data_IF_084904261215
#
_entry.id   IF_084904261215
#
_cell.length_a   1.000
_cell.length_b   1.000
_cell.length_c   1.000
_cell.angle_alpha   90.00
_cell.angle_beta   90.00
_cell.angle_gamma   90.00
#
_symmetry.space_group_name_H-M   'P 1'
#
loop_
_entity.id
_entity.type
_entity.pdbx_description
1 polymer ?
#
# COMPACT_ATOMS: atom_id res chain seq x y z
N UNK A 1 3.21 14.75 -10.27
CA UNK A 1 2.42 15.39 -9.12
C UNK A 1 4.04 15.92 -8.48
N UNK A 2 4.60 16.82 -7.62
CA UNK A 2 5.53 17.25 -7.05
C UNK A 2 5.66 16.30 -5.33
N UNK A 3 5.87 16.32 -4.93
CA UNK A 3 6.77 15.52 -3.57
C UNK A 3 5.61 16.59 -2.50
N UNK A 4 5.50 15.63 -1.63
CA UNK A 4 4.29 16.29 -0.21
C UNK A 4 5.41 17.38 0.04
N UNK A 5 4.67 18.81 0.15
CA UNK A 5 5.71 19.82 -0.17
C UNK A 5 5.33 20.19 2.01
N UNK A 6 6.13 21.54 1.98
CA UNK A 6 5.92 22.03 3.59
C UNK A 6 4.90 22.20 3.31
N UNK A 7 3.71 23.38 2.29
CA UNK A 7 2.80 24.20 2.21
C UNK A 7 1.98 22.81 2.10
N UNK A 8 1.94 21.55 1.90
CA UNK A 8 0.92 20.76 1.93
C UNK A 8 1.00 20.29 3.37
N UNK A 9 1.79 20.35 4.00
CA UNK A 9 2.12 19.39 5.35
C UNK A 9 0.79 20.62 6.26
N UNK A 10 1.47 22.43 6.51
CA UNK A 10 0.98 23.12 6.33
C UNK A 10 -0.95 22.96 6.58
N UNK A 11 -1.19 22.84 4.84
CA UNK A 11 -2.54 22.28 5.11
C UNK A 11 -3.34 21.29 6.05
N UNK A 12 -2.66 20.12 5.39
CA UNK A 12 -2.95 18.96 6.09
C UNK A 12 -3.41 19.29 8.01
N UNK A 13 -2.04 19.52 8.39
CA UNK A 13 -1.96 20.38 9.99
C UNK A 13 -3.45 21.47 10.28
N UNK A 14 -3.56 22.30 9.40
CA UNK A 14 -4.87 23.27 9.72
C UNK A 14 -6.20 22.41 9.48
N UNK A 15 -6.03 21.43 8.53
CA UNK A 15 -7.51 21.30 8.21
C UNK A 15 -7.83 20.36 9.12
N UNK A 16 -6.61 18.99 9.25
CA UNK A 16 -7.05 18.17 10.71
C UNK A 16 -7.37 19.24 12.21
N UNK A 17 -6.45 20.04 12.36
CA UNK A 17 -6.59 20.74 13.31
C UNK A 17 -8.16 21.41 13.19
N UNK A 18 -8.69 21.66 12.44
CA UNK A 18 -10.19 22.56 11.91
C UNK A 18 -10.97 21.22 12.52
N UNK A 19 -11.21 20.43 12.24
CA UNK A 19 -11.60 18.96 12.00
C UNK A 19 -11.92 18.38 13.42
N UNK A 20 -10.56 18.19 13.63
CA UNK A 20 -10.83 18.13 15.63
C UNK A 20 -11.30 18.55 16.17
N UNK A 21 -11.21 20.75 16.11
CA UNK A 21 -12.47 21.02 17.05
C UNK A 21 -13.95 21.15 16.16
N UNK A 22 -14.55 20.45 15.07
CA UNK A 22 -15.99 20.75 14.73
C UNK A 22 -15.92 19.56 15.35
N UNK A 23 -15.37 18.07 15.35
CA UNK A 23 -16.39 17.32 15.35
C UNK A 23 -15.79 16.95 17.08
N UNK A 24 -15.56 17.49 18.13
CA UNK A 24 -14.97 17.12 19.23
C UNK A 24 -15.60 18.09 20.01
N UNK A 25 -15.61 18.07 21.18
CA UNK A 25 -15.99 19.39 21.85
C UNK A 25 -14.74 19.89 22.43
N UNK A 26 -15.01 21.17 22.43
CA UNK A 26 -13.59 22.27 22.67
C UNK A 26 -12.86 22.03 23.42
N UNK A 27 -13.11 21.67 24.40
CA UNK A 27 -12.37 20.64 26.10
C UNK A 27 -11.90 19.82 25.85
N UNK A 28 -12.09 18.74 24.97
CA UNK A 28 -11.88 17.27 24.73
C UNK A 28 -10.53 17.56 23.28
N UNK A 29 -10.94 18.74 22.68
CA UNK A 29 -9.35 19.44 21.45
C UNK A 29 -8.70 19.70 22.13
N UNK A 30 -8.52 20.59 22.88
CA UNK A 30 -7.92 21.18 23.67
C UNK A 30 -7.30 20.62 24.12
N UNK A 31 -7.24 19.59 25.49
CA UNK A 31 -7.15 18.59 26.19
C UNK A 31 -6.05 17.40 25.13
N UNK A 32 -6.69 16.98 24.16
CA UNK A 32 -5.71 16.37 23.18
C UNK A 32 -4.25 17.00 22.91
N UNK A 33 -4.65 18.36 22.26
CA UNK A 33 -3.41 19.00 21.82
C UNK A 33 -2.68 19.02 22.98
N UNK A 34 -3.04 19.35 24.30
CA UNK A 34 -2.24 19.51 25.43
C UNK A 34 -1.55 17.59 25.64
N UNK A 35 -2.34 17.12 25.84
CA UNK A 35 -2.09 15.72 25.89
C UNK A 35 -1.03 15.37 25.06
N UNK A 36 -1.01 15.45 23.99
CA UNK A 36 0.10 15.36 22.49
C UNK A 36 0.93 16.14 22.24
N UNK A 37 1.23 17.19 22.92
CA UNK A 37 2.32 18.30 23.20
C UNK A 37 3.65 17.46 22.89
N UNK A 38 3.40 16.51 23.99
CA UNK A 38 5.05 15.53 23.78
C UNK A 38 5.50 14.76 22.55
N UNK A 39 4.72 14.94 21.23
CA UNK A 39 4.74 14.35 19.96
C UNK A 39 5.59 15.99 19.92
N UNK A 40 4.78 16.72 19.77
CA UNK A 40 5.87 17.93 18.96
C UNK A 40 7.24 18.18 19.61
N UNK A 41 7.86 17.82 20.89
CA UNK A 41 8.88 18.02 21.42
C UNK A 41 9.72 16.44 20.82
N UNK A 42 9.19 15.83 20.91
CA UNK A 42 9.84 14.08 20.80
C UNK A 42 10.39 14.15 19.11
N UNK A 43 9.60 14.57 18.39
CA UNK A 43 10.12 14.37 16.66
C UNK A 43 11.40 15.18 16.28
N UNK A 44 11.40 16.24 16.37
CA UNK A 44 12.01 17.04 16.88
C UNK A 44 13.40 16.87 17.55
N UNK A 45 13.46 16.09 18.61
CA UNK A 45 14.40 15.84 19.68
C UNK A 45 14.91 14.62 18.41
N UNK A 46 14.35 13.31 18.46
CA UNK A 46 14.62 12.26 17.30
C UNK A 46 15.18 12.77 16.20
N UNK A 47 14.56 13.41 15.48
CA UNK A 47 15.39 13.89 14.46
C UNK A 47 17.01 14.54 14.55
N UNK A 48 16.60 15.51 15.71
CA UNK A 48 18.35 16.11 15.66
C UNK A 48 19.26 14.90 16.61
N UNK A 49 19.00 14.60 17.44
CA UNK A 49 19.58 13.15 18.04
C UNK A 49 20.13 11.83 17.21
N UNK A 50 18.96 11.65 16.60
CA UNK A 50 19.65 10.24 16.50
C UNK A 50 19.56 10.59 14.33
N UNK A 51 19.77 11.55 14.19
CA UNK A 51 19.75 11.66 12.52
C UNK A 51 21.16 12.89 12.32
N UNK A 52 20.68 13.79 12.51
CA UNK A 52 21.75 15.08 12.38
C UNK A 52 22.53 15.10 13.31
N UNK A 53 23.19 14.89 14.70
CA UNK A 53 24.04 14.56 15.25
C UNK A 53 24.59 13.59 15.69
N UNK A 54 23.46 11.99 15.20
CA UNK A 54 24.53 10.86 15.67
C UNK A 54 25.55 10.67 13.97
N UNK A 55 26.67 10.36 14.20
CA UNK A 55 27.63 10.30 13.13
C UNK A 55 26.86 8.80 11.85
N UNK A 56 26.87 8.94 11.05
CA UNK A 56 26.62 8.19 9.76
C UNK A 56 26.65 6.58 10.12
N UNK A 57 27.66 6.40 10.72
CA UNK A 57 28.00 4.80 10.70
C UNK A 57 27.35 4.26 12.09
N UNK A 58 26.68 5.25 13.01
CA UNK A 58 26.07 4.71 14.56
C UNK A 58 24.54 4.97 14.07
N UNK A 59 24.22 5.46 12.82
CA UNK A 59 22.73 5.47 12.42
C UNK A 59 21.87 4.32 12.10
N UNK A 60 20.63 3.96 12.69
CA UNK A 60 20.03 2.66 12.06
C UNK A 60 20.05 2.71 10.34
N UNK A 61 20.09 1.61 9.86
CA UNK A 61 19.71 1.28 8.52
C UNK A 61 18.53 2.50 7.79
N UNK A 62 17.61 2.48 8.27
CA UNK A 62 16.47 3.13 8.08
C UNK A 62 16.87 5.07 7.86
N UNK A 63 17.34 5.20 9.21
CA UNK A 63 18.08 6.80 9.17
C UNK A 63 19.13 6.95 8.28
N UNK A 64 19.85 6.53 7.98
CA UNK A 64 21.05 6.50 6.80
C UNK A 64 20.11 6.68 5.44
N UNK A 65 19.23 5.68 5.28
CA UNK A 65 18.82 6.01 4.08
C UNK A 65 17.60 6.89 3.97
N UNK A 66 16.69 7.19 4.57
CA UNK A 66 15.28 7.62 4.81
C UNK A 66 15.61 8.88 3.90
N UNK A 67 14.82 9.66 3.81
CA UNK A 67 14.91 11.37 3.34
C UNK A 67 14.40 11.96 5.05
N UNK A 68 14.87 13.11 4.95
CA UNK A 68 14.27 13.90 5.93
C UNK A 68 12.92 14.19 6.87
N UNK A 69 12.18 14.33 5.67
CA UNK A 69 10.73 14.19 5.80
C UNK A 69 10.29 12.88 5.90
N UNK A 70 10.66 11.68 5.60
CA UNK A 70 10.41 9.86 5.64
C UNK A 70 10.80 9.90 7.17
N UNK A 71 12.25 10.71 7.27
CA UNK A 71 12.56 10.00 8.88
C UNK A 71 11.30 10.45 9.66
N UNK A 72 11.10 12.02 9.98
CA UNK A 72 9.84 12.64 10.47
C UNK A 72 8.64 11.65 10.65
N UNK A 73 8.37 11.64 9.47
CA UNK A 73 7.40 10.74 9.30
C UNK A 73 6.78 9.51 10.07
N UNK A 74 8.51 8.78 9.86
CA UNK A 74 8.24 7.29 10.50
C UNK A 74 8.22 7.59 11.96
N UNK A 75 8.51 8.68 12.10
CA UNK A 75 8.52 8.87 13.97
C UNK A 75 7.05 9.63 14.27
N UNK A 76 7.26 10.68 13.47
CA UNK A 76 5.81 10.67 13.99
C UNK A 76 4.41 9.56 13.67
N UNK A 77 4.24 8.79 12.79
CA UNK A 77 3.35 7.73 13.00
C UNK A 77 3.51 6.62 13.77
N UNK A 78 5.41 6.41 14.40
CA UNK A 78 5.52 5.54 15.43
C UNK A 78 5.11 6.29 16.71
N UNK A 79 5.11 7.56 17.06
CA UNK A 79 4.34 7.83 18.38
C UNK A 79 2.93 8.22 18.42
N UNK A 80 2.41 8.49 17.07
CA UNK A 80 0.81 8.24 17.25
C UNK A 80 0.47 6.86 17.51
N UNK A 81 0.90 6.00 16.53
CA UNK A 81 0.44 4.89 17.46
C UNK A 81 0.29 4.28 17.90
N UNK A 82 1.52 4.30 19.24
CA UNK A 82 1.87 4.01 20.60
C UNK A 82 1.31 4.94 21.85
N UNK A 83 0.61 5.94 21.31
CA UNK A 83 0.27 7.05 22.04
C UNK A 83 -1.02 7.70 21.51
N UNK A 84 -1.50 7.79 20.58
CA UNK A 84 -2.80 7.79 19.94
C UNK A 84 -3.89 7.02 20.35
N UNK A 85 -5.31 7.54 20.94
CA UNK A 85 -6.30 6.52 21.23
C UNK A 85 -6.95 6.10 19.49
N UNK A 86 -7.31 4.97 19.18
CA UNK A 86 -8.21 4.55 17.94
C UNK A 86 -9.30 6.19 17.30
N UNK A 87 -10.12 6.51 18.36
CA UNK A 87 -11.03 7.90 18.44
C UNK A 87 -10.08 8.96 17.63
N UNK A 88 -9.04 9.35 18.19
CA UNK A 88 -8.00 10.27 17.36
C UNK A 88 -6.99 10.44 16.40
N UNK A 89 -6.95 8.64 15.99
CA UNK A 89 -6.22 8.31 14.82
C UNK A 89 -7.03 8.59 13.53
N UNK A 90 -8.36 8.24 13.79
CA UNK A 90 -9.95 8.33 12.25
C UNK A 90 -9.37 9.99 12.55
N UNK A 91 -9.02 10.58 13.00
CA UNK A 91 -9.01 12.30 12.72
C UNK A 91 -7.78 12.77 11.50
N UNK A 92 -6.51 12.21 12.29
CA UNK A 92 -5.80 12.16 11.26
C UNK A 92 -5.73 11.81 9.38
N UNK A 93 -6.64 10.52 9.88
CA UNK A 93 -6.87 9.89 8.62
C UNK A 93 -7.83 10.11 7.34
N UNK A 94 -8.74 11.39 8.05
CA UNK A 94 -10.23 11.64 7.51
C UNK A 94 -9.66 11.67 6.12
N UNK A 95 -11.02 10.99 5.53
CA UNK A 95 -11.40 11.30 4.12
C UNK A 95 -10.98 12.96 3.79
N UNK A 96 -12.31 14.03 4.19
CA UNK A 96 -12.37 14.98 4.02
C UNK A 96 -10.73 16.11 4.24
N UNK A 97 -10.08 15.42 5.30
CA UNK A 97 -8.71 16.12 4.85
C UNK A 97 -7.98 15.90 3.91
N UNK A 98 -7.81 14.61 3.49
CA UNK A 98 -6.86 14.19 2.50
C UNK A 98 -7.75 14.64 0.98
N UNK A 99 -9.04 14.26 0.87
CA UNK A 99 -9.84 15.23 -0.42
C UNK A 99 -9.36 16.92 -0.56
N UNK A 100 -9.39 17.48 0.70
CA UNK A 100 -9.20 18.69 0.20
C UNK A 100 -7.45 19.42 0.13
N UNK A 101 -6.49 18.24 0.58
CA UNK A 101 -4.88 18.43 0.31
C UNK A 101 -5.06 18.01 -1.20
N UNK A 102 -5.48 16.59 -1.74
CA UNK A 102 -5.37 16.80 -2.83
C UNK A 102 -6.09 17.79 -3.84
N UNK A 103 -7.72 17.97 -3.64
CA UNK A 103 -8.00 19.03 -4.80
C UNK A 103 -6.75 20.15 -4.96
N UNK A 104 -6.05 20.78 -3.73
CA UNK A 104 -4.99 21.83 -3.49
C UNK A 104 -3.85 21.38 -4.15
N UNK A 105 -3.34 20.10 -4.30
CA UNK A 105 -2.17 19.60 -5.14
C UNK A 105 -3.11 19.85 -6.76
N UNK A 106 -3.92 19.09 -6.83
CA UNK A 106 -4.68 19.01 -8.26
C UNK A 106 -4.30 20.30 -8.85
N UNK A 107 -5.19 21.31 -8.04
CA UNK A 107 -5.15 22.58 -8.58
C UNK A 107 -3.90 23.38 -8.83
N UNK A 108 -2.94 23.36 -7.95
CA UNK A 108 -1.63 23.76 -8.31
C UNK A 108 -0.63 22.87 -8.91
N UNK A 109 -1.15 22.14 -9.59
CA UNK A 109 0.20 20.87 -10.63
C UNK A 109 -0.54 20.49 -11.53
N UNK A 110 -2.10 20.48 -11.47
CA UNK A 110 -2.67 19.32 -12.50
C UNK A 110 -3.80 20.38 -13.49
N UNK A 111 -3.97 21.42 -12.37
CA UNK A 111 -5.01 22.11 -12.55
C UNK A 111 -4.95 22.99 -14.26
N UNK A 112 -3.87 22.69 -15.05
CA UNK A 112 -3.98 22.67 -16.17
C UNK A 112 -4.48 21.84 -16.87
N UNK A 113 -4.94 20.64 -16.69
CA UNK A 113 -5.77 19.90 -17.37
C UNK A 113 -5.02 19.01 -18.04
N UNK A 114 -3.27 18.73 -17.41
CA UNK A 114 -2.43 17.99 -18.01
C UNK A 114 -2.19 16.33 -17.77
N UNK A 115 -3.37 16.06 -16.55
CA UNK A 115 -4.08 14.66 -16.19
C UNK A 115 -5.35 13.78 -16.77
N UNK A 116 -4.59 12.98 -17.46
CA UNK A 116 -5.68 12.54 -18.24
C UNK A 116 -6.76 11.10 -17.54
N UNK A 117 -5.85 10.88 -15.90
CA UNK A 117 -6.76 9.81 -15.57
C UNK A 117 -7.16 10.60 -13.99
N UNK A 118 -8.14 10.13 -13.82
CA UNK A 118 -9.51 11.09 -13.25
C UNK A 118 -9.73 10.19 -12.10
N UNK A 119 -9.56 10.19 -10.98
CA UNK A 119 -10.82 9.47 -9.56
C UNK A 119 -12.20 9.67 -9.84
N UNK A 120 -13.34 8.55 -10.25
CA UNK A 120 -14.28 9.32 -10.49
C UNK A 120 -15.08 8.03 -8.75
N UNK A 121 -15.92 8.50 -7.94
CA UNK A 121 -16.73 8.37 -6.81
C UNK A 121 -17.65 7.47 -7.83
N UNK A 122 -18.32 6.20 -7.53
CA UNK A 122 -19.58 5.73 -7.86
C UNK A 122 -20.30 5.61 -6.74
N UNK A 123 -21.40 5.61 -6.93
CA UNK A 123 -22.59 5.41 -6.15
C UNK A 123 -22.66 3.83 -5.45
N UNK A 124 -22.12 2.79 -6.23
CA UNK A 124 -21.62 1.44 -5.52
C UNK A 124 -20.62 0.80 -4.19
N UNK A 125 -20.24 1.81 -4.10
CA UNK A 125 -19.21 1.71 -3.28
C UNK A 125 -18.02 1.73 -3.12
N UNK A 126 -17.46 1.91 -4.18
CA UNK A 126 -15.60 2.60 -4.57
C UNK A 126 -15.17 3.84 -5.36
N UNK A 127 -14.15 3.56 -5.72
CA UNK A 127 -13.47 4.38 -6.32
C UNK A 127 -13.00 4.00 -7.80
N UNK A 128 -13.29 4.63 -8.79
CA UNK A 128 -12.59 3.91 -10.15
C UNK A 128 -11.81 5.03 -10.56
N UNK A 129 -9.91 4.56 -11.04
CA UNK A 129 -9.49 5.15 -11.40
C UNK A 129 -8.92 5.08 -13.00
N UNK A 130 -9.25 6.24 -14.14
CA UNK A 130 -9.30 5.64 -15.40
C UNK A 130 -8.91 6.91 -16.21
N UNK A 131 -8.11 6.27 -17.06
CA UNK A 131 -8.02 7.20 -18.59
C UNK A 131 -9.26 8.26 -19.21
N UNK A 132 -9.69 9.55 -18.93
CA UNK A 132 -11.04 9.61 -19.62
C UNK A 132 -10.82 9.72 -20.98
N UNK A 133 -9.82 10.07 -21.97
CA UNK A 133 -9.41 10.18 -23.40
C UNK A 133 -9.61 8.34 -23.77
N UNK A 134 -9.61 7.42 -22.93
CA UNK A 134 -9.93 6.08 -23.16
C UNK A 134 -10.91 5.17 -22.45
N UNK A 135 -12.15 5.85 -22.11
CA UNK A 135 -13.18 5.33 -21.80
C UNK A 135 -13.97 5.08 -22.69
N UNK A 136 -13.64 4.91 -24.12
CA UNK A 136 -14.59 4.09 -25.24
C UNK A 136 -13.40 2.81 -25.50
N UNK A 137 -12.69 2.48 -24.72
CA UNK A 137 -12.08 1.26 -24.83
C UNK A 137 -12.17 -0.02 -24.29
N UNK A 138 -12.17 -1.19 -25.36
CA UNK A 138 -12.14 -2.03 -24.39
C UNK A 138 -11.17 -2.02 -23.07
N UNK A 139 -11.29 -2.56 -21.86
CA UNK A 139 -10.52 -2.22 -20.52
C UNK A 139 -9.16 -3.91 -21.14
N UNK A 140 -8.00 -3.37 -21.13
CA UNK A 140 -7.30 -4.99 -21.16
C UNK A 140 -6.27 -5.31 -19.80
N UNK A 141 -6.53 -4.22 -18.72
CA UNK A 141 -6.65 -4.72 -17.45
C UNK A 141 -6.78 -4.48 -16.33
N UNK A 142 -7.78 -4.70 -15.26
CA UNK A 142 -8.28 -3.89 -14.07
C UNK A 142 -7.40 -4.58 -12.70
N UNK A 143 -6.92 -3.48 -11.92
CA UNK A 143 -6.17 -3.84 -10.70
C UNK A 143 -7.46 -3.57 -9.67
N UNK A 144 -8.11 -4.57 -8.66
CA UNK A 144 -8.96 -3.88 -7.50
C UNK A 144 -7.77 -4.25 -6.38
N UNK A 145 -7.89 -2.59 -5.81
CA UNK A 145 -6.96 -2.28 -4.98
C UNK A 145 -7.37 -2.39 -3.57
N UNK A 146 -7.14 -3.28 -2.97
CA UNK A 146 -7.23 -3.09 -1.23
C UNK A 146 -6.63 -2.23 -0.17
N UNK A 147 -6.51 -1.35 0.07
CA UNK A 147 -5.95 -0.39 1.07
C UNK A 147 -5.50 -0.41 2.02
N UNK A 148 -4.38 -0.77 2.95
CA UNK A 148 -4.22 -1.26 3.95
C UNK A 148 -4.25 -0.09 5.34
N UNK A 149 -4.90 0.64 5.29
CA UNK A 149 -5.41 2.40 5.82
C UNK A 149 -6.91 1.67 6.90
N UNK A 150 -7.35 0.99 6.94
CA UNK A 150 -8.60 0.63 7.36
C UNK A 150 -8.08 0.94 9.29
N UNK A 151 -7.10 0.14 9.36
CA UNK A 151 -7.05 0.00 10.72
C UNK A 151 -7.04 1.41 11.75
N UNK A 152 -6.69 2.36 10.73
CA UNK A 152 -6.34 3.58 11.78
C UNK A 152 -7.56 4.68 11.09
N UNK A 153 -8.12 4.23 10.74
CA UNK A 153 -9.63 4.98 9.90
C UNK A 153 -9.39 5.53 8.65
N UNK A 154 -8.35 5.29 7.77
CA UNK A 154 -7.45 6.04 6.41
C UNK A 154 -8.43 5.98 5.79
N UNK A 155 -8.33 6.37 4.26
CA UNK A 155 -9.85 6.53 3.32
C UNK A 155 -8.71 5.98 1.92
N UNK A 156 -10.10 5.72 0.79
CA UNK A 156 -9.00 6.04 -0.38
C UNK A 156 -8.59 7.32 -1.15
N UNK A 157 -9.24 8.75 -0.36
CA UNK A 157 -8.34 9.75 -0.61
C UNK A 157 -6.53 9.50 0.03
N UNK A 158 -6.04 8.96 0.55
CA UNK A 158 -4.83 9.08 0.95
C UNK A 158 -3.67 8.37 -0.31
N UNK A 159 -5.10 7.36 -0.93
CA UNK A 159 -4.31 6.86 -2.21
C UNK A 159 -4.67 7.31 -3.36
N UNK A 160 -5.29 8.37 -3.39
CA UNK A 160 -5.58 9.12 -4.54
C UNK A 160 -4.51 8.94 -5.95
N UNK A 161 -3.85 9.83 -5.30
CA UNK A 161 -2.24 10.29 -6.05
C UNK A 161 -1.69 8.84 -6.54
N UNK A 162 -1.67 7.95 -5.75
CA UNK A 162 -0.61 6.94 -5.77
C UNK A 162 -1.12 6.06 -6.78
N UNK A 163 -2.55 5.64 -6.55
CA UNK A 163 -3.54 4.89 -7.53
C UNK A 163 -3.58 5.70 -8.80
N UNK A 164 -3.57 6.95 -8.83
CA UNK A 164 -3.94 7.64 -10.52
C UNK A 164 -2.77 7.66 -10.93
N UNK A 165 -1.08 7.58 -10.11
CA UNK A 165 -0.05 7.32 -11.08
C UNK A 165 0.47 5.68 -11.35
N UNK A 166 -0.27 4.93 -10.41
CA UNK A 166 -0.18 3.65 -10.90
C UNK A 166 -0.61 2.85 -12.63
N UNK A 167 -1.68 3.61 -12.42
CA UNK A 167 -2.38 3.46 -13.83
C UNK A 167 -2.04 4.38 -14.86
N UNK A 168 -1.26 5.87 -14.89
CA UNK A 168 -0.23 5.90 -16.10
C UNK A 168 0.59 5.01 -15.92
N UNK A 169 1.85 4.54 -14.60
CA UNK A 169 2.79 3.69 -14.97
C UNK A 169 2.39 1.97 -15.63
N UNK A 170 1.21 1.77 -15.75
CA UNK A 170 0.36 0.77 -16.65
C UNK A 170 0.37 1.00 -17.92
N UNK A 171 -0.07 1.93 -18.34
CA UNK A 171 0.15 3.06 -19.38
C UNK A 171 1.26 2.69 -19.93
N UNK A 172 2.34 3.43 -19.63
CA UNK A 172 3.76 3.20 -19.46
C UNK A 172 4.04 1.85 -19.81
N UNK A 173 3.80 1.08 -19.52
CA UNK A 173 4.22 -0.57 -19.57
C UNK A 173 3.73 -1.27 -20.78
N UNK A 174 2.95 -0.25 -21.14
CA UNK A 174 1.90 -0.83 -22.91
C UNK A 174 0.44 -1.37 -22.59
N UNK A 175 -0.23 -0.81 -21.27
CA UNK A 175 -1.66 -1.40 -21.46
C UNK A 175 -2.54 -0.28 -22.36
N UNK A 176 -3.15 -0.69 -22.65
CA UNK A 176 -4.08 0.08 -23.78
C UNK A 176 -4.71 1.47 -22.59
N UNK A 177 -5.76 0.56 -21.65
CA UNK A 177 -6.96 0.92 -20.99
C UNK A 177 -6.80 0.50 -20.01
N UNK A 178 -6.19 0.24 -19.02
CA UNK A 178 -5.92 0.18 -17.45
C UNK A 178 -6.51 0.93 -16.53
N UNK A 179 -7.20 0.38 -15.75
CA UNK A 179 -8.33 0.89 -14.74
C UNK A 179 -8.00 0.30 -13.44
N UNK A 180 -7.83 1.18 -12.32
CA UNK A 180 -7.88 0.53 -11.24
C UNK A 180 -9.30 0.94 -10.06
N UNK A 181 -9.85 -0.09 -9.43
CA UNK A 181 -11.07 0.14 -8.80
C UNK A 181 -10.67 -0.37 -7.31
N UNK A 182 -10.73 0.83 -6.45
CA UNK A 182 -10.53 0.61 -5.26
C UNK A 182 -11.70 0.58 -4.11
N UNK A 183 -12.19 -0.51 -3.66
CA UNK A 183 -13.35 -0.67 -2.50
C UNK A 183 -13.81 0.27 -1.32
N UNK A 184 -14.92 1.01 -1.73
CA UNK A 184 -14.74 1.66 -0.17
C UNK A 184 -15.51 0.80 0.68
N UNK A 185 -14.80 0.83 1.70
CA UNK A 185 -15.47 -0.35 3.32
C UNK A 185 -15.94 0.30 3.95
N UNK A 186 -17.35 0.41 4.48
CA UNK A 186 -17.80 1.29 5.33
C UNK A 186 -17.38 0.54 7.06
N UNK A 187 -18.02 -0.59 7.12
CA UNK A 187 -17.86 -1.43 8.07
C UNK A 187 -16.81 -2.68 7.87
N UNK A 188 -16.35 -3.17 9.16
CA UNK A 188 -16.03 -4.59 9.49
C UNK A 188 -16.51 -5.87 8.92
N UNK A 189 -17.65 -5.41 9.72
CA UNK A 189 -18.74 -6.52 8.93
C UNK A 189 -19.34 -6.82 7.26
N UNK A 190 -18.36 -6.28 6.40
CA UNK A 190 -18.61 -6.49 5.06
C UNK A 190 -17.44 -7.35 4.78
N UNK A 191 -16.10 -7.33 5.16
CA UNK A 191 -15.11 -7.74 5.08
C UNK A 191 -14.89 -9.09 4.47
N UNK A 192 -15.62 -10.16 4.72
CA UNK A 192 -15.61 -11.29 4.09
C UNK A 192 -16.43 -11.31 2.49
N UNK A 193 -17.65 -10.19 1.90
CA UNK A 193 -18.02 -10.25 1.01
C UNK A 193 -17.27 -9.29 0.27
N UNK A 194 -16.45 -8.47 0.74
CA UNK A 194 -15.70 -7.02 0.19
C UNK A 194 -15.04 -7.44 -1.32
N UNK A 195 -14.39 -8.43 -1.28
CA UNK A 195 -13.18 -8.53 -2.26
C UNK A 195 -13.87 -9.59 -3.22
N UNK A 196 -15.43 -10.80 -3.00
CA UNK A 196 -15.87 -11.46 -3.87
C UNK A 196 -16.34 -10.35 -4.93
N UNK A 197 -17.32 -9.63 -4.00
CA UNK A 197 -18.42 -8.71 -4.51
C UNK A 197 -17.57 -7.48 -5.59
N UNK A 198 -16.09 -7.07 -4.87
CA UNK A 198 -15.50 -6.74 -5.72
C UNK A 198 -14.84 -6.58 -6.95
N UNK A 199 -14.43 -7.93 -7.30
CA UNK A 199 -13.96 -8.83 -8.39
C UNK A 199 -14.95 -9.20 -8.95
N UNK A 200 -16.44 -9.58 -8.73
CA UNK A 200 -17.39 -9.35 -9.53
C UNK A 200 -17.87 -8.77 -10.28
N UNK A 201 -17.85 -7.45 -9.53
CA UNK A 201 -18.65 -6.11 -10.14
C UNK A 201 -17.28 -5.63 -11.07
N UNK A 202 -15.86 -5.54 -10.96
CA UNK A 202 -15.11 -5.54 -11.40
C UNK A 202 -15.05 -6.15 -13.11
N UNK A 203 -15.20 -7.59 -13.23
CA UNK A 203 -15.33 -8.81 -14.05
C UNK A 203 -16.59 -8.42 -14.79
N UNK A 204 -17.76 -8.02 -14.13
CA UNK A 204 -19.37 -7.39 -14.78
C UNK A 204 -19.12 -6.30 -15.60
N UNK A 205 -18.31 -5.24 -15.19
CA UNK A 205 -18.10 -4.00 -15.74
C UNK A 205 -17.33 -4.08 -16.91
N UNK A 206 -15.63 -4.61 -16.88
CA UNK A 206 -14.91 -4.83 -18.14
C UNK A 206 -14.78 -5.95 -19.17
N UNK A 207 -15.69 -7.20 -18.47
CA UNK A 207 -15.83 -8.34 -19.73
C UNK A 207 -15.22 -9.13 -19.36
N UNK A 208 -15.35 -10.41 -19.64
CA UNK A 208 -14.47 -11.80 -19.44
C UNK A 208 -12.83 -11.61 -20.12
N UNK A 209 -12.40 -11.02 -21.43
CA UNK A 209 -11.30 -11.05 -21.91
C UNK A 209 -10.30 -9.72 -21.51
N UNK A 210 -10.56 -9.52 -19.76
CA UNK A 210 -9.49 -8.24 -19.30
C UNK A 210 -9.56 -9.09 -18.32
N UNK A 211 -7.97 -8.93 -18.18
CA UNK A 211 -6.77 -9.30 -16.88
C UNK A 211 -7.18 -8.76 -15.61
N UNK A 212 -7.82 -9.60 -14.43
CA UNK A 212 -8.02 -8.95 -13.06
C UNK A 212 -6.88 -9.32 -12.51
N UNK A 213 -6.18 -8.44 -11.74
CA UNK A 213 -5.25 -8.35 -10.66
C UNK A 213 -5.49 -7.83 -9.11
N UNK A 214 -5.26 -8.70 -8.67
CA UNK A 214 -5.67 -8.16 -6.97
C UNK A 214 -4.35 -7.58 -6.70
N UNK A 215 -4.57 -6.17 -6.36
CA UNK A 215 -3.48 -5.46 -5.60
C UNK A 215 -3.92 -4.51 -3.88
N UNK A 216 -2.54 -5.12 -2.79
CA UNK A 216 -2.85 -4.55 -1.70
C UNK A 216 -1.91 -4.11 -1.04
N UNK A 217 -2.45 -3.31 0.19
CA UNK A 217 -0.89 -2.94 1.43
C UNK A 217 -1.20 -3.46 2.55
N UNK A 218 -0.62 -3.61 3.11
CA UNK A 218 -0.42 -4.36 4.80
C UNK A 218 -1.55 -4.51 4.64
N UNK A 219 -2.58 -4.95 5.43
CA UNK A 219 -3.86 -5.50 6.03
C UNK A 219 -4.70 -6.27 4.81
N UNK A 220 -4.53 -4.68 3.55
CA UNK A 220 -4.98 -4.85 2.07
C UNK A 220 -4.77 -6.07 1.69
N UNK A 221 -3.71 -6.79 1.32
CA UNK A 221 -2.95 -7.27 1.32
C UNK A 221 -3.54 -8.73 2.02
N UNK A 222 -3.10 -8.79 3.28
CA UNK A 222 -3.42 -10.14 3.83
C UNK A 222 -5.06 -10.09 3.30
N UNK A 223 -6.02 -9.51 3.29
CA UNK A 223 -7.25 -9.46 2.86
C UNK A 223 -7.39 -10.40 1.44
N UNK A 224 -6.74 -10.32 0.82
CA UNK A 224 -6.59 -10.79 -1.15
C UNK A 224 -5.75 -11.98 -0.36
N UNK A 225 -4.75 -12.06 0.66
CA UNK A 225 -4.03 -13.95 0.84
C UNK A 225 -5.76 -14.65 1.16
N UNK A 226 -6.37 -14.09 1.89
CA UNK A 226 -7.47 -15.24 2.49
C UNK A 226 -8.54 -14.93 1.69
N UNK A 227 -8.94 -14.25 0.53
CA UNK A 227 -9.69 -14.22 -0.36
C UNK A 227 -8.81 -15.31 -1.39
N UNK A 228 -7.95 -15.94 -1.79
CA UNK A 228 -7.17 -16.77 -2.88
C UNK A 228 -7.06 -17.92 -1.95
N UNK A 229 -7.33 -18.06 -0.67
CA UNK A 229 -7.47 -19.41 -0.05
C UNK A 229 -8.86 -20.02 0.02
N UNK A 230 -10.16 -18.90 -0.17
CA UNK A 230 -10.95 -19.42 -0.56
C UNK A 230 -12.06 -19.39 -1.39
N UNK A 231 -11.39 -19.02 -2.37
CA UNK A 231 -11.82 -18.78 -3.80
C UNK A 231 -11.60 -19.97 -4.80
N UNK A 232 -12.56 -20.37 -5.58
CA UNK A 232 -12.84 -21.18 -6.59
C UNK A 232 -11.24 -21.11 -7.66
N UNK A 233 -10.84 -21.50 -8.18
CA UNK A 233 -9.81 -21.67 -8.92
C UNK A 233 -9.41 -21.12 -10.59
N UNK A 234 -11.52 -21.11 -10.69
CA UNK A 234 -11.76 -20.47 -11.91
C UNK A 234 -11.87 -18.99 -11.37
N UNK A 235 -12.39 -18.79 -10.38
CA UNK A 235 -12.70 -17.01 -9.99
C UNK A 235 -11.09 -16.21 -9.84
N UNK A 236 -9.87 -17.32 -9.29
CA UNK A 236 -9.08 -16.91 -9.30
C UNK A 236 -8.31 -14.88 -10.06
N UNK A 237 -7.64 -14.19 -9.39
CA UNK A 237 -7.30 -13.47 -10.21
C UNK A 237 -5.95 -13.91 -11.32
N UNK A 238 -5.73 -13.07 -12.17
CA UNK A 238 -4.70 -13.33 -13.12
C UNK A 238 -3.34 -13.05 -12.07
N UNK A 239 -2.97 -12.11 -11.30
CA UNK A 239 -2.11 -11.88 -10.61
C UNK A 239 -2.37 -11.56 -9.19
N UNK A 240 -1.82 -11.54 -7.97
CA UNK A 240 -1.77 -11.66 -7.16
C UNK A 240 -0.53 -10.45 -6.16
N UNK A 241 -0.59 -9.06 -6.12
CA UNK A 241 0.05 -7.91 -5.65
C UNK A 241 0.18 -7.45 -4.46
N UNK A 242 1.03 -8.08 -3.49
CA UNK A 242 0.71 -8.13 -1.58
C UNK A 242 2.20 -7.35 -1.69
N UNK A 243 1.70 -6.21 -0.84
CA UNK A 243 2.93 -5.02 -0.32
C UNK A 243 2.87 -5.00 0.96
N UNK A 244 3.31 -5.15 1.44
CA UNK A 244 4.00 -5.44 3.54
C UNK A 244 2.65 -6.13 3.91
N UNK A 245 2.52 -7.03 3.37
CA UNK A 245 1.46 -8.01 4.17
C UNK A 245 1.48 -8.52 5.45
N UNK A 246 0.19 -8.37 6.53
CA UNK A 246 0.60 -8.58 7.49
C UNK A 246 0.19 -10.37 7.74
N UNK A 247 1.13 -11.24 7.83
CA UNK A 247 0.61 -12.87 7.11
C UNK A 247 -0.02 -13.83 8.37
N UNK A 248 0.34 -12.96 10.12
CA UNK A 248 0.33 -13.53 10.89
C UNK A 248 -0.79 -12.31 11.71
N UNK A 249 -1.83 -12.99 12.48
CA UNK A 249 -3.05 -12.31 13.47
C UNK A 249 -2.95 -12.70 14.79
N UNK A 250 -2.89 -13.66 15.10
CA UNK A 250 -3.18 -14.81 16.37
C UNK A 250 -2.06 -15.18 17.07
N UNK A 251 -0.58 -14.89 16.48
CA UNK A 251 0.66 -15.33 17.54
C UNK A 251 1.62 -14.33 17.28
N UNK A 252 2.38 -13.74 17.93
CA UNK A 252 3.35 -12.10 17.76
C UNK A 252 4.43 -12.86 18.58
N UNK A 253 3.98 -14.01 19.67
CA UNK A 253 4.98 -13.52 20.78
C UNK A 253 6.13 -14.99 20.32
N UNK A 254 6.42 -14.95 18.62
CA UNK A 254 7.21 -16.22 18.31
C UNK A 254 8.52 -15.52 17.95
N UNK A 255 8.59 -14.57 17.50
CA UNK A 255 10.09 -13.99 16.51
C UNK A 255 10.85 -13.28 17.45
N UNK A 256 12.10 -13.09 17.53
CA UNK A 256 12.56 -12.23 18.65
C UNK A 256 12.70 -11.08 17.70
N UNK A 257 12.33 -10.00 18.45
CA UNK A 257 12.52 -8.56 17.98
C UNK A 257 13.74 -7.80 17.42
N UNK A 258 13.88 -7.94 16.48
CA UNK A 258 15.10 -7.25 15.91
C UNK A 258 14.93 -5.84 16.50
N UNK A 259 15.84 -4.91 16.51
CA UNK A 259 15.77 -3.47 16.74
C UNK A 259 14.75 -3.10 15.70
N UNK A 260 13.63 -2.65 16.50
CA UNK A 260 12.71 -2.53 15.37
C UNK A 260 12.64 -0.96 15.45
N UNK A 261 12.71 -0.48 13.73
CA UNK A 261 13.34 0.80 13.52
C UNK A 261 12.39 0.99 12.55
N UNK A 262 10.87 0.80 12.49
CA UNK A 262 9.68 0.33 11.85
C UNK A 262 9.06 1.40 12.82
N UNK A 263 7.56 2.27 11.98
CA UNK A 263 6.70 2.69 12.99
C UNK A 263 5.56 2.06 13.21
N UNK A 264 5.48 0.56 12.54
CA UNK A 264 4.28 -0.55 13.76
C UNK A 264 5.40 -1.19 14.75
N UNK A 265 4.30 -1.82 15.41
CA UNK A 265 4.85 -2.58 16.54
C UNK A 265 4.20 -4.08 16.63
N UNK A 266 4.30 -5.17 17.21
CA UNK A 266 3.55 -6.14 17.57
C UNK A 266 2.22 -5.40 18.20
N UNK A 267 2.68 -4.95 19.31
CA UNK A 267 1.48 -4.23 20.42
C UNK A 267 0.68 -2.84 19.93
N UNK A 268 1.33 -2.18 18.67
CA UNK A 268 0.19 -1.25 18.25
C UNK A 268 -0.27 -2.23 16.92
N UNK A 269 -0.11 -3.38 16.29
CA UNK A 269 -1.22 -4.25 15.00
C UNK A 269 -1.95 -4.20 16.34
N UNK A 270 -1.84 -5.63 17.21
CA UNK A 270 -2.69 -6.06 18.07
C UNK A 270 -3.60 -4.94 18.59
N UNK A 271 -3.28 -3.88 18.94
CA UNK A 271 -3.73 -2.75 19.66
C UNK A 271 -4.77 -2.16 18.85
N UNK A 272 -4.31 -2.11 17.42
CA UNK A 272 -5.18 -0.99 16.41
C UNK A 272 -5.99 -2.07 15.45
N UNK A 273 -5.70 -3.96 15.59
CA UNK A 273 -6.68 -4.61 14.81
C UNK A 273 -8.21 -4.33 15.88
N UNK A 274 -9.11 -4.56 14.51
CA UNK A 274 -10.56 -4.59 15.35
C UNK A 274 -10.75 -6.47 15.48
N UNK A 275 -11.90 -6.58 16.11
CA UNK A 275 -12.07 -8.52 16.72
C UNK A 275 -12.62 -9.36 15.14
N UNK A 276 -13.24 -8.25 13.89
CA UNK A 276 -13.83 -9.14 13.44
C UNK A 276 -12.53 -9.36 12.07
N UNK A 277 -11.54 -8.53 12.22
CA UNK A 277 -9.93 -8.91 11.51
C UNK A 277 -9.22 -9.84 12.01
N UNK A 278 -9.48 -9.99 13.55
CA UNK A 278 -9.09 -11.11 14.13
C UNK A 278 -9.17 -12.45 14.30
N UNK A 279 -10.93 -12.41 13.95
CA UNK A 279 -11.53 -13.62 13.34
C UNK A 279 -11.38 -14.01 11.57
N UNK A 280 -10.71 -12.95 11.00
CA UNK A 280 -10.56 -13.48 9.56
C UNK A 280 -9.24 -14.57 9.86
N UNK A 281 -8.49 -14.44 10.79
CA UNK A 281 -7.44 -15.79 11.00
C UNK A 281 -7.94 -17.33 10.56
N UNK A 282 -9.10 -17.54 10.34
CA UNK A 282 -9.79 -18.85 10.39
C UNK A 282 -8.76 -19.09 9.05
N UNK A 283 -8.66 -18.64 8.08
CA UNK A 283 -7.61 -18.45 7.23
C UNK A 283 -5.87 -17.80 7.53
N UNK A 284 -5.93 -17.77 8.25
CA UNK A 284 -4.30 -16.91 8.68
C UNK A 284 -3.20 -17.49 8.07
N UNK A 285 -2.75 -16.60 6.72
CA UNK A 285 -1.68 -17.19 5.89
C UNK A 285 -0.74 -18.33 5.90
N UNK A 286 -0.27 -18.32 7.04
CA UNK A 286 0.88 -19.20 8.26
C UNK A 286 0.01 -20.97 8.46
N UNK A 287 -1.16 -20.70 8.50
CA UNK A 287 -1.91 -21.93 9.14
C UNK A 287 -2.44 -22.93 8.22
N UNK A 288 -3.38 -22.57 7.13
CA UNK A 288 -3.72 -23.11 5.90
C UNK A 288 -2.66 -23.75 5.45
N UNK A 289 -2.85 -24.96 4.18
CA UNK A 289 -2.24 -25.42 3.71
C UNK A 289 -2.43 -25.24 2.29
N UNK A 290 -1.84 -23.82 2.08
CA UNK A 290 -1.46 -23.47 0.74
C UNK A 290 -1.16 -24.66 -0.07
N UNK A 291 -2.46 -24.50 -1.71
CA UNK A 291 -2.21 -25.52 -2.02
C UNK A 291 -2.01 -24.23 -4.18
N UNK A 292 -1.86 -25.23 -5.07
CA UNK A 292 -1.76 -24.89 -6.16
C UNK A 292 -3.01 -24.44 -6.79
N UNK A 293 -4.04 -25.08 -5.71
CA UNK A 293 -5.63 -24.39 -6.58
C UNK A 293 -5.75 -23.22 -6.29
N UNK A 294 -5.03 -22.56 -5.05
CA UNK A 294 -4.85 -21.05 -4.27
C UNK A 294 -3.98 -20.47 -4.92
N UNK A 295 -2.95 -20.79 -6.19
CA UNK A 295 -2.45 -19.54 -6.74
C UNK A 295 -2.98 -19.15 -8.02
N UNK A 296 -2.90 -17.53 -8.11
CA UNK A 296 -3.13 -17.09 -8.99
C UNK A 296 -2.39 -17.57 -10.35
N UNK A 297 -3.46 -17.68 -11.53
CA UNK A 297 -2.50 -18.11 -12.69
C UNK A 297 -1.41 -17.52 -13.21
N UNK A 298 -0.90 -16.33 -13.18
CA UNK A 298 0.06 -16.06 -13.77
C UNK A 298 1.23 -15.95 -12.22
N UNK A 299 0.79 -15.71 -10.86
CA UNK A 299 1.55 -16.09 -9.96
C UNK A 299 1.44 -15.18 -9.10
N UNK A 300 2.19 -14.90 -7.66
CA UNK A 300 1.82 -13.57 -6.57
C UNK A 300 3.21 -13.17 -6.90
N UNK A 301 3.34 -11.87 -6.24
CA UNK A 301 4.09 -10.49 -6.27
C UNK A 301 4.24 -10.16 -4.87
N UNK A 302 4.83 -10.40 -3.79
CA UNK A 302 5.11 -9.94 -2.55
C UNK A 302 6.51 -9.01 -2.49
N UNK A 303 6.03 -7.32 -2.59
CA UNK A 303 7.00 -6.69 -1.89
C UNK A 303 6.58 -6.55 -0.41
N UNK A 304 8.00 -5.80 0.32
CA UNK A 304 8.19 -5.81 1.78
C UNK A 304 9.59 -5.27 2.07
N UNK A 305 9.36 -4.67 2.85
CA UNK A 305 10.76 -3.65 3.48
C UNK A 305 11.66 -4.87 4.51
N UNK A 306 13.01 -4.60 4.68
CA UNK A 306 13.77 -5.31 5.30
C UNK A 306 13.81 -5.05 6.86
N UNK A 307 13.41 -3.65 7.28
CA UNK A 307 13.19 -3.34 8.64
C UNK A 307 11.71 -2.96 9.32
N UNK A 308 10.80 -3.74 8.27
CA UNK A 308 9.38 -4.05 8.89
C UNK A 308 9.34 -4.72 10.10
N UNK A 309 8.42 -4.40 11.21
CA UNK A 309 8.41 -5.36 12.59
C UNK A 309 7.76 -6.76 11.89
N UNK A 310 6.88 -6.92 10.64
CA UNK A 310 6.46 -8.03 10.42
C UNK A 310 7.51 -8.70 9.51
N UNK A 311 8.40 -8.04 9.24
CA UNK A 311 9.29 -9.15 7.92
C UNK A 311 9.42 -10.51 7.95
N UNK A 312 9.99 -11.17 9.97
CA UNK A 312 10.32 -12.56 9.69
C UNK A 312 8.97 -13.00 9.32
N UNK A 313 8.18 -12.75 9.77
CA UNK A 313 6.26 -13.45 9.18
C UNK A 313 6.46 -13.70 7.62
N UNK A 314 6.38 -12.32 7.32
CA UNK A 314 6.70 -12.65 5.31
C UNK A 314 7.50 -13.62 5.05
N UNK A 315 9.33 -13.53 5.43
CA UNK A 315 10.21 -14.41 5.11
C UNK A 315 9.85 -15.96 5.40
N UNK A 316 8.81 -15.88 6.33
CA UNK A 316 8.50 -17.24 6.56
C UNK A 316 7.29 -17.84 5.56
N UNK A 317 6.34 -17.32 5.09
CA UNK A 317 5.77 -16.94 4.31
C UNK A 317 5.93 -17.15 3.22
N UNK A 318 6.76 -16.57 2.44
CA UNK A 318 7.57 -16.43 1.22
C UNK A 318 8.31 -17.62 1.42
N UNK A 319 8.28 -18.22 1.65
CA UNK A 319 9.42 -19.84 2.61
C UNK A 319 8.55 -21.13 2.02
N UNK A 320 7.34 -20.93 2.91
CA UNK A 320 6.20 -21.66 3.13
C UNK A 320 5.18 -21.79 1.10
N UNK A 321 5.51 -20.58 0.61
CA UNK A 321 4.97 -20.55 -0.63
C UNK A 321 6.10 -21.18 -1.92
N UNK A 322 7.77 -20.89 -1.63
CA UNK A 322 8.33 -21.28 -2.73
C UNK A 322 8.42 -22.70 -2.74
N UNK A 323 7.80 -23.66 -1.50
CA UNK A 323 8.19 -25.20 -1.55
C UNK A 323 6.81 -25.59 -2.06
N UNK A 324 5.76 -24.82 -2.55
CA UNK A 324 4.36 -25.13 -3.65
C UNK A 324 5.29 -25.65 -5.03
N UNK A 325 5.00 -26.77 -5.59
CA UNK A 325 5.86 -26.56 -6.54
C UNK A 325 4.55 -26.39 -7.55
N UNK A 326 5.10 -25.63 -8.59
CA UNK A 326 4.38 -25.00 -9.86
C UNK A 326 4.50 -23.52 -9.10
N UNK A 327 4.27 -23.33 -7.93
CA UNK A 327 4.17 -21.41 -7.21
C UNK A 327 5.23 -20.72 -8.29
N UNK A 328 4.65 -19.85 -9.29
CA UNK A 328 5.20 -18.47 -9.35
C UNK A 328 5.17 -17.31 -8.77
N UNK A 329 6.09 -17.10 -7.67
CA UNK A 329 6.56 -16.50 -7.31
C UNK A 329 7.59 -15.23 -7.32
N UNK A 330 7.07 -13.81 -7.51
CA UNK A 330 7.78 -13.00 -7.23
C UNK A 330 8.06 -12.37 -5.91
N UNK A 331 9.44 -12.16 -5.74
CA UNK A 331 9.83 -11.44 -4.33
C UNK A 331 10.65 -10.31 -4.64
N UNK A 332 10.38 -9.17 -4.20
CA UNK A 332 10.81 -7.95 -3.96
C UNK A 332 11.23 -7.60 -2.02
N UNK A 333 12.20 -7.78 -2.01
CA UNK A 333 12.74 -7.14 -0.81
C UNK A 333 13.46 -6.00 -0.78
N UNK A 334 12.74 -5.02 0.05
CA UNK A 334 13.78 -3.72 -0.04
C UNK A 334 14.42 -3.22 1.27
N UNK A 335 15.14 -2.99 0.88
CA UNK A 335 17.00 -2.77 2.14
C UNK A 335 16.32 -1.50 2.93
N UNK A 336 16.69 -1.69 4.07
CA UNK A 336 16.39 -0.06 4.72
C UNK A 336 14.87 0.68 4.58
N UNK A 337 14.03 -0.01 4.57
CA UNK A 337 12.91 -0.01 4.09
C UNK A 337 11.95 -0.04 5.42
N UNK A 338 10.68 0.45 5.64
CA UNK A 338 9.44 0.15 6.71
C UNK A 338 8.31 -0.07 5.87
N UNK A 339 7.31 -0.21 6.81
CA UNK A 339 6.45 -1.20 6.47
C UNK A 339 5.65 -0.38 5.65
N UNK A 340 5.01 -0.81 4.86
CA UNK A 340 3.90 0.22 3.50
C UNK A 340 5.17 1.68 2.50
N UNK A 341 6.21 0.51 2.42
CA UNK A 341 7.29 1.52 1.81
C UNK A 341 7.07 2.26 0.64
N UNK A 342 6.30 1.22 -0.40
CA UNK A 342 5.74 2.00 -1.84
C UNK A 342 4.57 3.05 -1.53
N UNK A 343 4.21 3.20 -0.68
CA UNK A 343 3.17 4.87 -0.13
C UNK A 343 4.04 5.58 0.55
N UNK A 344 5.20 5.19 1.58
CA UNK A 344 5.76 5.90 2.35
C UNK A 344 6.60 6.56 1.55
N UNK A 345 7.62 5.94 0.68
CA UNK A 345 8.35 6.64 -0.62
C UNK A 345 7.51 7.73 -1.63
N UNK A 346 6.39 7.07 -2.07
CA UNK A 346 5.65 8.27 -3.07
C UNK A 346 5.56 9.07 -2.21
N UNK A 347 4.86 9.64 -0.99
CA UNK A 347 5.12 11.10 -0.32
C UNK A 347 6.31 11.77 -0.02
N UNK A 348 7.04 10.87 0.41
CA UNK A 348 8.42 11.78 1.49
C UNK A 348 9.57 11.82 0.30
N UNK A 349 9.65 10.90 -0.39
CA UNK A 349 10.68 11.34 -1.38
C UNK A 349 10.96 12.25 -2.10
N UNK A 350 12.35 12.70 -2.73
CA UNK A 350 12.02 14.37 -3.32
C UNK A 350 12.39 14.13 -4.97
N UNK A 351 12.88 12.78 -5.48
CA UNK A 351 13.08 13.01 -6.92
C UNK A 351 11.70 12.18 -7.19
N UNK A 352 11.12 12.47 -8.10
CA UNK A 352 9.73 11.76 -8.71
C UNK A 352 10.38 10.42 -8.97
N UNK A 353 11.41 9.78 -9.83
CA UNK A 353 11.75 8.68 -9.95
C UNK A 353 11.87 7.35 -8.76
N UNK A 354 12.40 8.14 -7.67
CA UNK A 354 12.18 7.02 -6.09
C UNK A 354 10.92 7.17 -5.59
N UNK A 355 9.97 8.41 -6.15
CA UNK A 355 8.59 8.71 -5.51
C UNK A 355 7.62 7.59 -6.20
N UNK A 356 7.99 7.02 -7.48
CA UNK A 356 7.65 6.15 -8.11
C UNK A 356 8.07 4.90 -8.64
N UNK A 357 9.33 4.80 -7.77
CA UNK A 357 10.12 3.22 -7.99
C UNK A 357 9.09 2.11 -7.91
N UNK A 358 8.06 2.02 -6.56
CA UNK A 358 7.45 0.80 -6.31
C UNK A 358 6.35 1.16 -7.23
N UNK A 359 5.88 2.19 -7.79
CA UNK A 359 4.93 2.00 -8.94
C UNK A 359 5.37 1.58 -9.97
N UNK A 360 6.94 2.26 -10.65
CA UNK A 360 7.35 1.40 -11.68
C UNK A 360 7.60 0.08 -11.48
N UNK A 361 8.13 -0.20 -10.58
CA UNK A 361 8.49 -1.93 -10.23
C UNK A 361 7.40 -2.85 -10.38
N UNK A 362 5.94 -2.15 -9.94
CA UNK A 362 4.97 -3.36 -9.59
C UNK A 362 4.35 -3.31 -11.13
N UNK A 363 4.13 -2.16 -12.20
CA UNK A 363 3.83 -2.06 -13.52
C UNK A 363 4.94 -3.14 -13.93
N UNK A 364 6.11 -3.17 -14.47
CA UNK A 364 6.88 -3.34 -14.92
C UNK A 364 6.68 -5.17 -14.85
N UNK A 365 6.36 -5.30 -13.10
CA UNK A 365 6.35 -7.00 -12.68
C UNK A 365 5.30 -7.12 -12.88
N UNK A 366 3.89 -6.98 -13.19
CA UNK A 366 2.70 -7.11 -13.91
C UNK A 366 2.70 -7.34 -15.33
N UNK A 367 3.08 -6.70 -16.05
CA UNK A 367 2.83 -6.53 -17.47
C UNK A 367 4.11 -7.51 -17.89
N UNK A 368 5.10 -7.99 -17.58
CA UNK A 368 5.76 -8.94 -17.94
C UNK A 368 5.55 -10.61 -17.53
N UNK A 369 4.57 -10.86 -16.14
CA UNK A 369 3.62 -11.57 -15.85
C UNK A 369 2.83 -11.70 -16.29
N UNK A 370 2.07 -11.48 -17.14
CA UNK A 370 0.66 -11.29 -17.81
C UNK A 370 1.19 -11.10 -19.65
N UNK A 371 2.24 -11.07 -20.11
CA UNK A 371 3.05 -11.22 -21.05
C UNK A 371 4.21 -12.58 -21.56
N UNK A 372 4.20 -13.31 -20.38
CA UNK A 372 5.29 -14.10 -20.62
C UNK A 372 4.42 -15.17 -21.24
N UNK A 373 3.31 -15.28 -20.89
CA UNK A 373 2.26 -16.60 -21.73
C UNK A 373 1.37 -16.44 -22.75
N UNK A 374 1.64 -15.00 -23.42
CA UNK A 374 0.92 -14.45 -24.63
C UNK A 374 2.10 -15.21 -26.08
N UNK A 375 1.49 -16.01 -26.99
CA UNK A 375 1.97 -16.31 -28.08
C UNK A 375 2.99 -15.51 -29.23
N UNK A 376 2.51 -14.68 -29.49
CA UNK A 376 3.50 -13.42 -29.87
C UNK A 376 4.21 -13.21 -29.44
N UNK A 377 4.50 -12.95 -27.84
CA UNK A 377 5.99 -13.07 -26.93
C UNK A 377 6.84 -14.02 -27.14
N UNK A 378 6.59 -15.58 -28.03
CA UNK A 378 7.67 -16.36 -28.92
C UNK A 378 7.56 -16.43 -29.84
N UNK A 379 6.94 -16.11 -30.62
CA UNK A 379 6.12 -16.36 -32.00
C UNK A 379 7.35 -15.11 -33.27
N UNK A 380 8.08 -13.84 -32.85
CA UNK A 380 9.24 -13.28 -32.92
C UNK A 380 10.44 -13.93 -32.06
N UNK A 381 11.53 -14.13 -33.23
CA UNK A 381 12.90 -14.02 -32.65
C UNK A 381 13.43 -13.25 -31.88
N UNK A 382 12.23 -12.29 -30.45
CA UNK A 382 12.38 -12.07 -29.64
C UNK A 382 13.34 -12.98 -28.42
N UNK A 383 14.74 -12.40 -27.99
CA UNK A 383 15.33 -13.36 -27.62
C UNK A 383 14.83 -13.52 -25.97
N UNK A 384 15.02 -14.29 -25.69
CA UNK A 384 15.04 -14.88 -24.39
C UNK A 384 14.89 -13.54 -23.19
N UNK A 385 14.12 -12.95 -22.56
CA UNK A 385 14.52 -11.96 -21.58
C UNK A 385 16.02 -11.86 -21.51
N UNK A 386 16.89 -10.88 -21.82
CA UNK A 386 18.80 -10.68 -21.50
C UNK A 386 18.39 -10.54 -20.41
N UNK A 387 18.47 -11.15 -18.88
CA UNK A 387 18.28 -10.73 -17.50
C UNK A 387 18.96 -9.56 -17.07
N UNK A 388 17.31 -9.17 -16.54
CA UNK A 388 17.44 -7.98 -15.24
C UNK A 388 17.25 -6.44 -16.06
N UNK A 389 16.30 -5.98 -15.03
CA UNK A 389 16.87 -4.62 -14.52
C UNK A 389 17.75 -5.09 -13.73
N UNK A 390 19.49 -5.03 -14.05
CA UNK A 390 20.40 -4.95 -13.53
C UNK A 390 20.31 -3.24 -12.89
N UNK A 391 19.23 -3.61 -11.74
CA UNK A 391 19.70 -2.47 -10.21
C UNK A 391 20.66 -3.60 -9.84
N UNK A 392 22.22 -2.78 -9.95
CA UNK A 392 23.23 -2.99 -9.31
C UNK A 392 23.12 -4.54 -7.88
N UNK A 393 23.05 -5.49 -8.47
CA UNK A 393 23.76 -6.32 -7.93
C UNK A 393 24.77 -6.00 -8.13
N UNK A 394 25.70 -5.44 -6.59
CA UNK A 394 27.08 -5.06 -5.94
C UNK A 394 26.50 -3.55 -6.71
N UNK A 395 25.89 -3.05 -5.15
CA UNK A 395 26.57 -1.98 -4.91
C UNK A 395 27.26 -2.13 -3.16
N UNK A 396 28.52 -2.36 -3.08
CA UNK A 396 29.22 -2.98 -1.85
C UNK A 396 29.17 -2.33 -0.76
#
# INVERSE_FOLDING_TARGET
>A
MQAFGSRDALLYVLLTTLYIFSDNSFFDATWFIFSNISVFIQVPYLYLCNRYFLPFPLQTRVSQRATGAEFILINLLRLNLNHLSKRWGKEFFKTKVFYYVNRWRYLREAGNGLGDVMMQEYSDGGCWFQSQSKNNRAVDLAIVYVHGSWIVGGSIAIYEEYLTSFCVKLQEEGFQNPIVFAPSISTSSELDLLLPSAVSKVRDTVGEDCHVVLAGDSIGATLIMNSLLMEDKESLPAVALLVSPITQLDQFDQIESKINTDYLSIENIEGWLEEKVIELNCCAPGKEKWSLESIPKFGIVISYGSEECVSGYTEDYISKLKNIDGCKLKVDKQVAQVHNWAIINYYTERLVEHREESLQKYASIISRLLLSETKSYFEDNGGKVKSMISLDEERV
#
